data_IF_848165824989
#
_entry.id   IF_848165824989
#
_cell.length_a   1.000
_cell.length_b   1.000
_cell.length_c   1.000
_cell.angle_alpha   90.00
_cell.angle_beta   90.00
_cell.angle_gamma   90.00
#
_symmetry.space_group_name_H-M   'P 1'
#
loop_
_entity.id
_entity.type
_entity.pdbx_description
1 polymer ?
#
# COMPACT_ATOMS: atom_id res chain seq x y z
N UNK A 1 17.84 13.52 11.60
CA UNK A 1 17.63 13.47 9.95
C UNK A 1 16.92 14.49 9.59
N UNK A 2 17.34 15.64 8.24
CA UNK A 2 17.04 16.46 7.83
C UNK A 2 15.00 15.52 7.04
N UNK A 3 14.06 16.64 8.15
CA UNK A 3 12.95 16.01 7.82
C UNK A 3 12.69 15.87 6.06
N UNK A 4 13.15 16.39 5.15
CA UNK A 4 13.29 16.18 3.31
C UNK A 4 14.03 14.98 3.23
N UNK A 5 15.15 14.64 4.23
CA UNK A 5 15.68 13.18 3.65
C UNK A 5 15.19 11.87 4.11
N UNK A 6 13.96 12.09 5.25
CA UNK A 6 13.31 10.97 5.53
C UNK A 6 12.08 11.05 4.52
N UNK A 7 11.01 12.00 3.97
CA UNK A 7 10.19 11.91 3.25
C UNK A 7 10.81 11.01 1.78
N UNK A 8 11.86 11.87 1.33
CA UNK A 8 12.45 10.78 0.40
C UNK A 8 12.99 10.05 0.19
N UNK A 9 13.28 9.25 1.19
CA UNK A 9 13.82 7.94 1.41
C UNK A 9 12.29 6.72 1.73
N UNK A 10 11.19 7.49 2.21
CA UNK A 10 9.72 6.94 2.60
C UNK A 10 9.30 7.04 1.04
N UNK A 11 9.86 8.01 0.02
CA UNK A 11 8.65 8.22 -1.19
C UNK A 11 9.51 7.39 -1.92
N UNK A 12 10.71 7.32 -1.74
CA UNK A 12 11.33 6.23 -2.73
C UNK A 12 11.23 4.25 -2.29
N UNK A 13 11.18 4.62 -1.16
CA UNK A 13 10.48 2.90 -0.65
C UNK A 13 9.20 2.31 -0.67
N UNK A 14 8.13 3.73 -1.27
CA UNK A 14 6.66 3.70 -1.40
C UNK A 14 6.79 3.65 -3.22
N UNK A 15 7.76 4.09 -4.35
CA UNK A 15 8.15 3.72 -5.22
C UNK A 15 8.69 2.93 -5.44
N UNK A 16 9.66 2.31 -4.72
CA UNK A 16 10.13 0.96 -5.05
C UNK A 16 9.05 -0.08 -4.94
N UNK A 17 8.73 -0.43 -3.84
CA UNK A 17 7.39 -1.38 -3.24
C UNK A 17 6.44 -1.28 -3.75
N UNK A 18 5.58 -0.28 -4.29
CA UNK A 18 4.18 0.13 -4.66
C UNK A 18 4.15 -0.94 -6.28
N UNK A 19 5.57 -0.77 -7.44
CA UNK A 19 5.62 -1.34 -8.36
C UNK A 19 5.94 -3.03 -8.01
N UNK A 20 6.72 -3.34 -7.52
CA UNK A 20 6.94 -4.38 -7.69
C UNK A 20 6.01 -5.64 -6.69
N UNK A 21 4.77 -4.86 -5.92
CA UNK A 21 3.86 -5.35 -5.19
C UNK A 21 3.00 -5.84 -6.57
N UNK A 22 2.89 -4.81 -7.48
CA UNK A 22 1.94 -5.46 -8.58
C UNK A 22 2.80 -6.30 -9.42
N UNK A 23 4.16 -6.54 -9.17
CA UNK A 23 4.91 -7.18 -10.80
C UNK A 23 4.51 -8.89 -9.85
N UNK A 24 4.56 -8.43 -8.63
CA UNK A 24 4.96 -9.88 -7.72
C UNK A 24 3.57 -10.87 -8.11
N UNK A 25 2.57 -10.45 -7.79
CA UNK A 25 1.42 -11.57 -8.23
C UNK A 25 1.41 -11.73 -10.37
N UNK A 26 1.88 -10.83 -10.92
CA UNK A 26 1.95 -11.35 -12.08
C UNK A 26 3.52 -12.08 -12.62
N UNK A 27 4.67 -12.03 -11.55
CA UNK A 27 5.58 -12.91 -11.82
C UNK A 27 5.21 -14.45 -11.25
N UNK A 28 4.61 -14.40 -10.19
CA UNK A 28 4.50 -15.59 -9.83
C UNK A 28 3.00 -16.38 -10.15
N UNK A 29 2.59 -15.96 -11.55
CA UNK A 29 1.50 -16.44 -12.10
C UNK A 29 2.57 -16.73 -13.38
N UNK A 30 3.16 -16.17 -13.97
CA UNK A 30 3.83 -16.02 -15.22
C UNK A 30 5.32 -16.73 -14.67
N UNK A 31 5.96 -16.69 -14.12
CA UNK A 31 7.68 -17.31 -13.57
C UNK A 31 7.52 -18.25 -12.70
N UNK A 32 6.45 -18.84 -12.49
CA UNK A 32 6.13 -20.07 -11.57
C UNK A 32 7.49 -20.03 -11.14
N UNK A 33 8.12 -21.43 -10.85
CA UNK A 33 9.12 -21.97 -9.57
C UNK A 33 10.13 -21.03 -9.26
N UNK A 34 10.33 -20.11 -10.10
CA UNK A 34 11.20 -19.06 -10.18
C UNK A 34 11.17 -17.93 -8.93
N UNK A 35 9.74 -17.60 -8.33
CA UNK A 35 9.23 -16.97 -7.54
C UNK A 35 8.78 -17.77 -6.12
N UNK A 36 9.61 -17.71 -5.25
CA UNK A 36 9.06 -18.27 -4.13
C UNK A 36 7.35 -17.94 -3.81
N UNK A 37 6.32 -17.91 -3.72
CA UNK A 37 4.78 -17.69 -3.35
C UNK A 37 4.80 -16.54 -2.04
N UNK A 38 3.96 -16.01 -1.51
CA UNK A 38 4.06 -14.76 -0.80
C UNK A 38 4.98 -15.71 0.78
N UNK A 39 5.40 -15.13 1.28
CA UNK A 39 6.20 -16.01 2.05
C UNK A 39 5.45 -16.08 3.54
N UNK A 40 4.32 -14.79 3.80
CA UNK A 40 3.41 -15.37 5.08
C UNK A 40 2.60 -16.44 4.52
N UNK A 41 1.91 -16.61 3.29
CA UNK A 41 1.23 -17.74 3.10
C UNK A 41 1.71 -19.02 2.95
N UNK A 42 3.42 -18.96 2.49
CA UNK A 42 3.97 -20.13 2.73
C UNK A 42 3.76 -20.45 4.04
N UNK A 43 3.78 -19.78 5.21
CA UNK A 43 4.12 -19.63 6.59
C UNK A 43 2.80 -20.24 7.24
N UNK A 44 1.59 -19.63 6.89
CA UNK A 44 0.68 -19.63 8.00
C UNK A 44 -0.42 -20.37 6.84
N UNK A 45 -0.40 -20.64 5.45
CA UNK A 45 -1.17 -21.57 4.75
C UNK A 45 -2.62 -20.20 3.99
N UNK A 46 -2.48 -19.31 4.72
CA UNK A 46 -3.81 -18.43 4.55
C UNK A 46 -3.07 -17.39 3.43
N UNK A 47 -3.89 -16.95 2.61
CA UNK A 47 -3.67 -15.77 1.66
C UNK A 47 -3.51 -14.33 2.34
N UNK A 48 -2.58 -13.81 1.86
CA UNK A 48 -1.88 -12.46 2.54
C UNK A 48 -2.81 -11.32 1.92
N UNK A 49 -3.29 -10.40 2.86
CA UNK A 49 -4.02 -9.10 2.66
C UNK A 49 -3.35 -8.06 1.52
N UNK A 50 -1.98 -8.05 1.79
CA UNK A 50 -0.97 -7.35 0.60
C UNK A 50 -1.24 -7.57 -0.83
N UNK A 51 -1.47 -8.96 -0.64
CA UNK A 51 -1.22 -9.71 -2.12
C UNK A 51 -3.33 -10.01 -2.72
N UNK A 52 -3.84 -9.97 -1.54
CA UNK A 52 -5.30 -9.50 -1.85
C UNK A 52 -5.33 -8.07 -2.31
N UNK A 53 -4.81 -7.20 -1.45
CA UNK A 53 -4.91 -6.03 -1.95
C UNK A 53 -4.26 -5.63 -3.49
N UNK A 54 -3.06 -6.48 -3.83
CA UNK A 54 -2.75 -5.82 -5.07
C UNK A 54 -3.16 -6.96 -6.20
N UNK A 55 -3.38 -7.86 -5.94
CA UNK A 55 -4.90 -8.59 -7.03
C UNK A 55 -6.09 -7.88 -7.04
N UNK A 56 -6.74 -7.02 -6.20
CA UNK A 56 -8.02 -6.68 -6.43
C UNK A 56 -7.74 -5.35 -6.89
N UNK A 57 -6.30 -4.71 -7.08
CA UNK A 57 -6.01 -3.59 -7.82
C UNK A 57 -5.65 -3.96 -8.93
N UNK A 58 -5.06 -4.95 -9.89
CA UNK A 58 -4.51 -5.37 -10.85
C UNK A 58 -6.16 -5.39 -11.70
N UNK A 59 -6.70 -6.33 -10.98
CA UNK A 59 -7.87 -6.56 -11.35
C UNK A 59 -9.01 -5.38 -11.75
N UNK A 60 -8.81 -4.23 -10.86
CA UNK A 60 -9.65 -2.83 -11.22
C UNK A 60 -8.77 -2.17 -12.14
N UNK A 61 -7.72 -2.38 -12.89
CA UNK A 61 -6.97 -1.94 -13.82
C UNK A 61 -7.07 -2.71 -15.18
N UNK A 62 -7.16 -3.78 -14.93
CA UNK A 62 -7.75 -4.92 -16.27
C UNK A 62 -9.18 -4.96 -16.70
N UNK A 63 -10.02 -4.10 -15.86
CA UNK A 63 -11.33 -3.89 -16.19
C UNK A 63 -12.34 -5.19 -15.74
N UNK A 64 -11.42 -6.06 -15.11
CA UNK A 64 -11.99 -7.65 -14.75
C UNK A 64 -12.90 -7.23 -13.95
N UNK A 65 -13.85 -7.24 -14.23
CA UNK A 65 -14.89 -7.14 -13.00
C UNK A 65 -15.50 -8.39 -12.40
N UNK A 66 -15.57 -9.21 -13.51
CA UNK A 66 -16.19 -10.76 -13.28
C UNK A 66 -16.11 -11.25 -12.17
N UNK A 67 -14.66 -11.15 -11.58
CA UNK A 67 -13.91 -11.70 -10.24
C UNK A 67 -14.48 -10.70 -8.95
N UNK A 68 -15.09 -9.45 -9.46
CA UNK A 68 -15.11 -8.26 -8.10
C UNK A 68 -13.84 -8.02 -7.16
N UNK A 69 -13.43 -6.94 -6.52
CA UNK A 69 -12.71 -6.39 -5.92
C UNK A 69 -13.31 -7.66 -4.62
N UNK A 70 -12.32 -8.47 -4.45
CA UNK A 70 -12.73 -9.87 -3.30
C UNK A 70 -12.77 -8.90 -1.83
N UNK A 71 -12.84 -7.92 -1.84
CA UNK A 71 -12.83 -6.87 -0.20
C UNK A 71 -13.28 -4.96 -1.08
N UNK A 72 -14.50 -4.53 -0.33
CA UNK A 72 -14.95 -3.51 -1.16
C UNK A 72 -14.26 -2.11 -0.10
N UNK A 73 -13.02 -2.62 0.25
CA UNK A 73 -12.33 -1.86 0.87
C UNK A 73 -10.85 -1.83 0.58
N UNK A 74 -10.82 -2.26 -0.70
CA UNK A 74 -9.35 -2.31 -1.97
C UNK A 74 -9.50 -0.68 -2.31
N UNK A 75 -10.43 -0.50 -2.91
CA UNK A 75 -10.47 0.70 -3.68
C UNK A 75 -9.99 1.89 -2.31
N UNK A 76 -10.57 2.08 -1.24
CA UNK A 76 -10.88 3.14 -0.48
C UNK A 76 -9.00 3.27 -0.26
N UNK A 77 -8.48 2.15 0.30
CA UNK A 77 -7.20 1.58 0.87
C UNK A 77 -5.99 2.43 -0.47
N UNK A 78 -6.56 2.16 -1.33
CA UNK A 78 -5.89 2.18 -2.92
C UNK A 78 -5.46 3.88 -2.80
N UNK A 79 -6.54 4.41 -2.59
CA UNK A 79 -6.77 5.91 -2.46
C UNK A 79 -6.07 6.64 -1.45
N UNK A 80 -6.13 6.21 -0.48
CA UNK A 80 -5.34 6.50 1.02
C UNK A 80 -3.40 6.14 0.81
N UNK A 81 -3.46 5.44 0.11
CA UNK A 81 -1.79 5.05 -0.78
C UNK A 81 -1.64 6.19 -1.36
N UNK A 82 -2.25 6.29 -2.39
CA UNK A 82 -2.04 7.34 -3.49
C UNK A 82 -1.47 8.42 -2.79
N UNK A 83 -2.86 9.52 -1.92
CA UNK A 83 -2.59 10.45 -1.57
C UNK A 83 -1.69 10.60 -0.53
N UNK A 84 -1.37 9.72 0.33
CA UNK A 84 0.18 9.66 0.98
C UNK A 84 1.20 10.06 0.43
N UNK A 85 1.33 8.91 -0.81
CA UNK A 85 2.78 9.25 -2.11
C UNK A 85 2.60 10.46 -2.52
N UNK A 86 1.37 11.25 -2.83
CA UNK A 86 1.74 12.42 -3.59
C UNK A 86 1.59 13.53 -2.53
N UNK A 87 1.71 13.45 -1.20
CA UNK A 87 1.90 13.93 0.06
C UNK A 87 3.04 14.00 0.23
N UNK A 88 3.76 13.01 0.38
CA UNK A 88 5.23 13.09 -0.07
C UNK A 88 5.83 13.61 -0.58
N UNK A 89 5.44 12.89 -2.04
CA UNK A 89 6.07 13.88 -3.33
C UNK A 89 6.17 15.18 -3.09
N UNK A 90 5.18 15.59 -2.56
CA UNK A 90 5.10 17.62 -2.10
C UNK A 90 5.90 17.88 -0.89
N UNK A 91 6.17 16.90 -0.01
CA UNK A 91 6.77 17.55 0.96
C UNK A 91 8.30 17.26 0.48
N UNK A 92 8.74 16.58 -0.31
CA UNK A 92 10.37 16.50 -0.95
C UNK A 92 10.42 18.11 -1.55
N UNK A 93 9.53 18.66 -2.22
CA UNK A 93 9.75 19.54 -3.25
C UNK A 93 9.41 21.18 -2.56
N UNK A 94 8.61 20.89 -1.39
CA UNK A 94 8.32 22.14 -0.46
C UNK A 94 9.63 22.87 0.04
N UNK A 95 9.94 23.60 0.51
CA UNK A 95 10.74 24.61 1.51
C UNK A 95 10.12 24.91 2.71
N UNK A 96 9.55 24.14 3.75
CA UNK A 96 9.10 24.04 5.02
C UNK A 96 10.50 25.03 5.86
N UNK A 97 9.62 26.30 6.55
CA UNK A 97 10.06 26.89 7.54
C UNK A 97 9.79 25.54 9.25
N UNK A 98 10.78 25.60 9.70
CA UNK A 98 10.93 25.19 11.28
C UNK A 98 9.26 25.15 11.57
N UNK A 99 8.89 26.34 11.78
CA UNK A 99 7.64 26.20 12.59
C UNK A 99 6.21 25.29 11.46
N UNK A 100 6.55 25.42 10.36
CA UNK A 100 5.72 24.34 9.09
C UNK A 100 5.98 22.90 9.50
N UNK A 101 7.43 22.62 9.54
CA UNK A 101 7.68 21.36 9.55
C UNK A 101 6.95 20.52 11.31
N UNK A 102 7.00 21.26 12.30
CA UNK A 102 6.28 20.78 13.49
C UNK A 102 4.83 20.97 12.93
N UNK A 103 4.39 21.29 12.48
CA UNK A 103 2.86 21.31 12.27
C UNK A 103 2.34 20.46 11.09
N UNK A 104 3.25 20.18 9.81
CA UNK A 104 3.12 19.18 9.13
C UNK A 104 3.76 17.34 9.75
N UNK A 105 4.57 17.71 10.54
CA UNK A 105 4.86 16.33 11.48
C UNK A 105 3.64 16.00 12.19
N UNK A 106 2.88 16.38 12.77
CA UNK A 106 1.58 16.46 13.13
C UNK A 106 0.40 15.50 12.65
N UNK A 107 0.79 16.51 11.28
CA UNK A 107 -0.81 15.88 10.57
C UNK A 107 -0.28 14.87 9.84
N UNK A 108 0.86 14.54 9.75
CA UNK A 108 1.53 13.27 9.23
C UNK A 108 1.00 11.79 9.75
N UNK A 109 1.85 12.49 11.39
CA UNK A 109 0.94 11.43 12.36
C UNK A 109 -0.64 10.87 12.27
N UNK A 110 -1.34 11.88 12.03
CA UNK A 110 -2.91 11.88 11.80
C UNK A 110 -3.03 10.94 10.66
N UNK A 111 -2.37 11.51 9.67
CA UNK A 111 -2.42 10.23 8.07
C UNK A 111 -1.99 9.08 8.35
N UNK A 112 -1.22 8.92 8.90
CA UNK A 112 -1.01 7.43 9.25
C UNK A 112 -1.80 6.31 10.52
N UNK A 113 -2.04 7.44 11.13
CA UNK A 113 -3.05 6.56 12.34
C UNK A 113 -4.02 6.31 11.21
N UNK A 114 -4.81 7.02 10.79
CA UNK A 114 -5.88 6.96 9.67
C UNK A 114 -5.62 5.78 8.71
N UNK A 115 -4.69 5.72 7.91
CA UNK A 115 -4.00 4.69 7.07
C UNK A 115 -4.07 3.17 8.14
N UNK A 116 -3.85 3.62 9.13
CA UNK A 116 -3.19 2.26 9.97
C UNK A 116 -4.90 1.48 10.60
N UNK A 117 -5.70 2.52 10.70
CA UNK A 117 -6.91 2.32 11.29
C UNK A 117 -7.73 1.80 9.29
N UNK A 118 -7.73 2.21 8.88
CA UNK A 118 -8.27 1.65 7.37
C UNK A 118 -7.64 0.81 6.97
N UNK A 119 -6.17 0.76 7.00
CA UNK A 119 -5.57 -0.72 6.61
C UNK A 119 -6.04 -2.02 7.76
N UNK A 120 -6.12 -2.13 9.06
CA UNK A 120 -6.24 -2.58 9.86
C UNK A 120 -8.37 -3.36 9.65
N UNK A 121 -8.89 -1.95 9.62
CA UNK A 121 -9.91 -2.93 8.55
C UNK A 121 -10.40 -3.61 7.33
N UNK A 122 -9.26 -3.38 6.68
CA UNK A 122 -9.49 -3.91 5.12
C UNK A 122 -8.74 -5.52 5.77
N UNK A 123 -7.77 -5.30 6.67
CA UNK A 123 -7.39 -6.27 6.66
C UNK A 123 -8.09 -7.60 7.81
N UNK A 124 -9.23 -6.49 8.72
CA UNK A 124 -10.07 -7.47 9.38
C UNK A 124 -11.39 -8.11 8.15
N UNK A 125 -11.63 -7.27 7.29
CA UNK A 125 -12.54 -7.56 6.64
C UNK A 125 -12.23 -8.95 5.36
N UNK A 126 -10.88 -8.71 5.07
CA UNK A 126 -10.27 -9.71 4.08
C UNK A 126 -10.19 -11.02 5.04
N UNK A 127 -9.85 -11.23 6.11
CA UNK A 127 -10.07 -12.03 6.52
C UNK A 127 -11.41 -13.10 6.99
N UNK A 128 -12.11 -12.08 6.95
CA UNK A 128 -13.90 -12.24 7.80
C UNK A 128 -14.43 -12.66 6.12
N UNK A 129 -14.05 -12.13 4.96
CA UNK A 129 -14.65 -13.03 3.50
C UNK A 129 -14.22 -13.88 3.04
N UNK A 130 -12.97 -14.74 3.71
CA UNK A 130 -12.04 -16.00 2.92
C UNK A 130 -12.46 -16.92 4.09
N UNK A 131 -12.85 -16.91 5.20
CA UNK A 131 -13.20 -18.20 6.19
C UNK A 131 -14.29 -19.24 5.47
#
# INVERSE_FOLDING_TARGET
MNYRRFNIVVLLALLALGPALLVVPWAQEHLGLLYPGCALEQLTGRSCPMCGLTTGLRDLVACNTGHGPANPLTVPVAILVLLETAARAMLCTLRLSAASVERTKRWDLRLHAVLLVAYAAYCVTFYSGHA
#
